data_IF_095166773115
#
_entry.id   IF_095166773115
#
_cell.length_a   1.000
_cell.length_b   1.000
_cell.length_c   1.000
_cell.angle_alpha   90.00
_cell.angle_beta   90.00
_cell.angle_gamma   90.00
#
_symmetry.space_group_name_H-M   'P 1'
#
loop_
_entity.id
_entity.type
_entity.pdbx_description
1 polymer ?
#
# COMPACT_ATOMS: atom_id res chain seq x y z
N UNK A 1 3.97 -3.26 9.62
CA UNK A 1 4.14 -3.40 8.42
C UNK A 1 2.40 -2.02 8.41
N UNK A 2 2.36 -1.50 7.36
CA UNK A 2 1.77 -0.45 6.90
C UNK A 2 1.08 -1.21 5.36
N UNK A 3 0.13 -1.16 5.43
CA UNK A 3 -0.84 -1.33 4.16
C UNK A 3 -2.37 -1.16 4.11
N UNK A 4 -2.24 -0.82 2.51
CA UNK A 4 -3.51 -0.31 2.12
C UNK A 4 -3.98 -1.07 0.99
N UNK A 5 -5.45 -1.23 0.62
CA UNK A 5 -6.24 -1.59 -0.22
C UNK A 5 -6.64 -0.70 -1.34
N UNK A 6 -5.89 -0.48 -2.35
CA UNK A 6 -6.55 0.35 -3.28
C UNK A 6 -7.93 -0.44 -3.89
N UNK A 7 -9.13 0.04 -4.09
CA UNK A 7 -10.19 -0.31 -5.22
C UNK A 7 -10.18 0.47 -6.73
N UNK A 8 -9.78 0.20 -7.76
CA UNK A 8 -10.00 0.61 -8.83
C UNK A 8 -8.98 -0.10 -10.15
N UNK A 9 -8.74 1.39 -11.14
CA UNK A 9 -7.53 1.08 -11.89
C UNK A 9 -5.84 1.12 -11.26
N UNK A 10 -5.18 -0.05 -12.01
CA UNK A 10 -4.05 0.22 -11.20
C UNK A 10 -3.09 1.71 -11.38
N UNK A 11 -3.55 2.41 -12.73
CA UNK A 11 -2.91 3.81 -13.00
C UNK A 11 -3.31 4.59 -12.01
N UNK A 12 -3.83 4.43 -10.99
CA UNK A 12 -4.55 5.30 -9.50
C UNK A 12 -4.08 4.50 -8.43
N UNK A 13 -3.03 3.22 -8.56
CA UNK A 13 -2.57 2.90 -7.12
C UNK A 13 -1.91 3.87 -6.24
N UNK A 14 -1.14 4.59 -6.78
CA UNK A 14 -0.38 5.75 -6.44
C UNK A 14 -1.15 6.38 -5.38
N UNK A 15 -2.29 6.24 -5.44
CA UNK A 15 -3.20 7.14 -4.35
C UNK A 15 -2.86 6.08 -2.85
N UNK A 16 -2.84 5.11 -3.12
CA UNK A 16 -2.79 4.22 -1.86
C UNK A 16 -1.63 4.05 -1.25
N UNK A 17 -0.21 3.98 -2.22
CA UNK A 17 0.56 4.12 -1.98
C UNK A 17 1.02 5.81 -0.76
N UNK A 18 0.42 6.93 -1.61
CA UNK A 18 0.17 8.37 -0.82
C UNK A 18 -0.12 8.21 0.76
N UNK A 19 -1.18 7.33 0.70
CA UNK A 19 -1.58 7.23 2.29
C UNK A 19 -1.07 6.33 3.18
N UNK A 20 -0.42 5.12 2.50
CA UNK A 20 0.79 4.45 3.37
C UNK A 20 2.16 5.00 3.97
N UNK A 21 2.58 6.25 2.73
CA UNK A 21 3.84 6.95 2.90
C UNK A 21 3.50 7.86 3.96
N UNK A 22 2.39 8.39 3.71
CA UNK A 22 1.95 9.68 4.67
C UNK A 22 1.82 8.86 6.04
N UNK A 23 0.84 7.78 5.93
CA UNK A 23 0.68 7.25 7.73
C UNK A 23 2.10 7.21 8.60
N UNK A 24 3.08 6.57 7.39
CA UNK A 24 4.30 5.98 8.40
C UNK A 24 5.34 7.31 8.43
N UNK A 25 5.20 8.09 7.47
CA UNK A 25 5.65 9.29 8.27
C UNK A 25 5.25 10.18 9.81
N UNK A 26 3.60 10.23 9.61
CA UNK A 26 3.04 10.90 10.84
C UNK A 26 2.96 9.87 11.91
N UNK A 27 3.39 8.84 11.95
CA UNK A 27 3.79 8.03 12.97
C UNK A 27 5.07 7.61 13.36
N UNK A 28 6.06 8.48 12.39
CA UNK A 28 8.00 8.18 12.93
C UNK A 28 8.05 6.97 12.73
N UNK A 29 7.59 6.12 11.52
CA UNK A 29 8.15 4.80 11.00
C UNK A 29 8.96 4.55 9.88
N UNK A 30 9.89 4.03 10.27
CA UNK A 30 11.15 4.11 8.96
C UNK A 30 10.91 2.43 8.17
N UNK A 31 10.87 2.55 7.05
CA UNK A 31 11.28 1.65 6.09
C UNK A 31 12.25 0.63 6.37
N UNK A 32 11.49 -0.59 6.51
CA UNK A 32 12.35 -1.93 7.12
C UNK A 32 12.32 -2.82 5.74
N UNK A 33 12.78 -2.38 4.55
CA UNK A 33 12.88 -3.48 3.51
C UNK A 33 12.23 -3.44 2.04
N UNK A 34 11.71 -4.13 1.52
CA UNK A 34 11.23 -3.87 -0.15
C UNK A 34 9.61 -3.73 0.34
N UNK A 35 9.45 -2.79 -0.58
CA UNK A 35 8.08 -3.10 -0.83
C UNK A 35 7.29 -3.75 -1.84
N UNK A 36 5.96 -4.01 -1.48
CA UNK A 36 5.64 -5.05 -2.29
C UNK A 36 3.57 -4.19 -3.07
N UNK A 37 2.99 -5.11 -4.01
CA UNK A 37 1.96 -4.94 -4.35
C UNK A 37 1.50 -6.05 -4.63
N UNK A 38 0.14 -6.38 -3.93
CA UNK A 38 -0.68 -8.15 -3.86
C UNK A 38 -1.52 -7.89 -4.85
N UNK A 39 -2.11 -8.47 -6.31
CA UNK A 39 -3.40 -8.02 -7.02
C UNK A 39 -4.08 -9.17 -6.34
N UNK A 40 -5.15 -8.90 -5.97
CA UNK A 40 -5.91 -9.59 -5.02
C UNK A 40 -7.19 -10.11 -5.84
N UNK A 41 -7.37 -9.93 -6.68
CA UNK A 41 -8.22 -10.77 -7.95
C UNK A 41 -7.99 -10.43 -8.93
N UNK A 42 -8.39 -10.92 -9.96
CA UNK A 42 -8.47 -11.83 -12.03
C UNK A 42 -8.83 -10.47 -12.11
N UNK A 43 -7.93 -9.25 -12.68
CA UNK A 43 -8.76 -8.44 -13.31
C UNK A 43 -9.77 -8.37 -14.64
N UNK A 44 -8.96 -9.96 -15.17
CA UNK A 44 -10.04 -10.10 -16.49
C UNK A 44 -11.15 -10.63 -16.32
N UNK A 45 -11.50 -10.87 -15.31
CA UNK A 45 -13.09 -11.41 -14.90
C UNK A 45 -14.00 -10.19 -14.43
N UNK A 46 -13.83 -9.09 -13.82
CA UNK A 46 -14.31 -7.86 -13.17
C UNK A 46 -13.87 -6.63 -13.68
N UNK A 47 -15.15 -5.56 -13.75
CA UNK A 47 -14.69 -4.44 -14.47
C UNK A 47 -13.59 -4.14 -13.49
N UNK A 48 -12.94 -2.75 -14.50
CA UNK A 48 -11.31 -2.35 -14.06
C UNK A 48 -11.82 -1.33 -12.12
N UNK A 49 -13.03 -1.16 -12.02
CA UNK A 49 -13.19 -0.20 -11.02
C UNK A 49 -13.16 -1.10 -9.59
N UNK A 50 -13.48 -2.45 -10.02
CA UNK A 50 -13.66 -3.24 -8.93
C UNK A 50 -11.68 -4.45 -8.73
N UNK A 51 -11.08 -3.84 -9.50
CA UNK A 51 -10.02 -4.30 -9.12
C UNK A 51 -9.10 -4.06 -7.82
N UNK A 52 -8.63 -5.19 -7.18
CA UNK A 52 -8.46 -4.89 -5.44
C UNK A 52 -6.75 -4.74 -5.66
N UNK A 53 -5.92 -3.80 -5.13
CA UNK A 53 -4.32 -3.85 -5.04
C UNK A 53 -4.02 -3.96 -3.42
N UNK A 54 -3.24 -4.84 -2.90
CA UNK A 54 -2.98 -4.33 -1.74
C UNK A 54 -1.33 -3.95 -1.93
N UNK A 55 -1.41 -2.55 -1.27
CA UNK A 55 0.04 -1.88 -1.31
C UNK A 55 0.93 -2.48 0.09
N UNK A 56 1.75 -2.95 0.03
CA UNK A 56 2.59 -3.18 1.63
C UNK A 56 3.47 -2.05 1.81
N UNK A 57 3.68 -1.75 2.58
CA UNK A 57 5.10 -0.90 3.29
C UNK A 57 5.74 -1.93 4.35
N UNK A 58 7.03 -2.61 4.55
CA UNK A 58 7.44 -2.49 5.33
C UNK A 58 7.94 -1.91 6.42
N UNK A 59 7.62 -1.87 7.46
CA UNK A 59 7.97 -0.57 8.62
C UNK A 59 8.53 -1.42 9.94
N UNK A 60 9.01 -0.33 10.83
CA UNK A 60 9.82 -0.47 11.74
C UNK A 60 9.85 1.10 12.88
N UNK A 61 9.55 0.16 14.29
CA UNK A 61 9.76 1.32 14.94
C UNK A 61 10.74 1.71 15.74
N UNK A 62 11.85 3.13 15.08
CA UNK A 62 12.59 3.27 16.02
C UNK A 62 12.59 3.38 17.71
N UNK A 63 13.57 3.03 18.17
CA UNK A 63 13.99 2.98 19.27
C UNK A 63 13.93 4.83 20.12
N UNK A 64 12.81 4.55 21.29
CA UNK A 64 12.59 5.41 21.92
C UNK A 64 14.21 6.61 22.40
N UNK A 65 13.78 8.10 22.09
CA UNK A 65 15.00 8.39 22.35
C UNK A 65 15.73 8.06 24.00
#
# INVERSE_FOLDING_TARGET
>A
MVSAIHKGPYDTVGEAWGRVLKFAQENGLKRNGPDREIYLNDPTNLPVSEVLTEVQLPVERPPAP
#
